data_IF_385472747710
#
_entry.id   IF_385472747710
#
_cell.length_a   1.000
_cell.length_b   1.000
_cell.length_c   1.000
_cell.angle_alpha   90.00
_cell.angle_beta   90.00
_cell.angle_gamma   90.00
#
_symmetry.space_group_name_H-M   'P 1'
#
loop_
_entity.id
_entity.type
_entity.pdbx_description
1 polymer ?
#
# COMPACT_ATOMS: atom_id res chain seq x y z
N UNK A 1 8.91 8.59 2.38
CA UNK A 1 7.55 9.72 3.28
C UNK A 1 6.79 9.53 2.49
N UNK A 2 5.58 9.44 2.37
CA UNK A 2 4.48 9.76 1.81
C UNK A 2 4.52 11.17 2.47
N UNK A 3 4.53 12.33 1.60
CA UNK A 3 4.82 13.94 1.94
C UNK A 3 3.28 14.30 2.48
N UNK A 4 2.19 13.61 2.02
CA UNK A 4 1.25 14.00 2.76
C UNK A 4 0.26 12.93 3.45
N UNK A 5 0.76 11.84 4.14
CA UNK A 5 -0.02 11.00 4.77
C UNK A 5 0.38 11.44 6.45
N UNK A 6 0.35 12.70 6.69
CA UNK A 6 0.22 12.81 8.53
C UNK A 6 -0.95 12.64 9.10
N UNK A 7 -1.07 12.06 10.04
CA UNK A 7 -2.33 11.61 10.59
C UNK A 7 -2.59 11.02 11.77
N UNK A 8 -2.13 10.76 12.62
CA UNK A 8 -2.19 9.92 14.18
C UNK A 8 -3.64 9.45 14.25
N UNK A 9 -3.94 9.60 13.49
CA UNK A 9 -5.73 8.99 13.77
C UNK A 9 -5.81 8.09 11.71
N UNK A 10 -5.73 7.02 12.08
CA UNK A 10 -6.41 5.94 10.65
C UNK A 10 -7.16 6.40 10.16
N UNK A 11 -7.05 6.71 8.98
CA UNK A 11 -8.45 6.87 8.24
C UNK A 11 -9.83 6.95 8.33
N UNK A 12 -10.79 7.84 8.60
CA UNK A 12 -11.95 7.65 8.03
C UNK A 12 -12.63 8.12 6.97
N UNK A 13 -13.64 7.21 6.80
CA UNK A 13 -14.50 7.06 5.69
C UNK A 13 -15.45 8.34 4.64
N UNK A 14 -15.18 8.33 4.13
CA UNK A 14 -15.61 10.13 3.62
C UNK A 14 -14.96 11.20 3.73
N UNK A 15 -13.34 11.19 4.15
CA UNK A 15 -12.57 12.30 3.86
C UNK A 15 -12.19 12.60 2.65
N UNK A 16 -12.62 13.75 2.23
CA UNK A 16 -11.40 14.51 0.75
C UNK A 16 -10.56 15.11 1.05
N UNK A 17 -10.17 15.20 -0.05
CA UNK A 17 -8.28 15.81 -0.06
C UNK A 17 -8.11 16.72 1.20
N UNK A 18 -7.63 16.91 2.03
CA UNK A 18 -7.02 18.09 2.73
C UNK A 18 -6.82 19.39 2.12
N UNK A 19 -5.92 19.19 1.34
CA UNK A 19 -5.50 19.75 -0.49
C UNK A 19 -6.65 19.40 -1.48
N UNK A 20 -7.50 20.73 -1.89
CA UNK A 20 -8.41 21.33 -2.57
C UNK A 20 -8.03 20.56 -3.83
N UNK A 21 -6.35 21.27 -4.32
CA UNK A 21 -5.80 20.89 -5.10
C UNK A 21 -5.38 19.22 -5.95
N UNK A 22 -5.42 18.69 -4.91
CA UNK A 22 -5.29 17.03 -4.95
C UNK A 22 -6.44 16.09 -5.69
N UNK A 23 -6.27 15.40 -6.91
CA UNK A 23 -7.51 14.89 -7.08
C UNK A 23 -7.63 13.24 -6.43
N UNK A 24 -8.75 13.42 -6.15
CA UNK A 24 -8.78 12.17 -5.25
C UNK A 24 -9.85 10.69 -5.66
N UNK A 25 -10.35 11.54 -7.11
CA UNK A 25 -10.80 10.52 -8.05
C UNK A 25 -9.97 9.38 -8.49
N UNK A 26 -10.78 8.03 -8.32
CA UNK A 26 -9.87 6.54 -8.66
C UNK A 26 -10.48 6.12 -9.91
N UNK A 27 -9.67 5.31 -10.82
CA UNK A 27 -10.12 4.74 -12.03
C UNK A 27 -11.54 3.87 -11.49
N UNK A 28 -12.53 3.41 -12.31
CA UNK A 28 -13.41 3.04 -12.76
C UNK A 28 -12.90 1.77 -12.39
N UNK A 29 -13.98 0.73 -11.51
CA UNK A 29 -13.85 -0.52 -11.48
C UNK A 29 -14.53 -1.34 -12.11
N UNK A 30 -14.68 -2.59 -13.02
CA UNK A 30 -15.34 -3.60 -14.07
C UNK A 30 -16.64 -3.86 -13.23
N UNK A 31 -17.23 -3.68 -14.02
CA UNK A 31 -19.09 -4.05 -13.79
C UNK A 31 -19.12 -5.19 -12.32
N UNK A 32 -20.15 -4.69 -11.40
CA UNK A 32 -20.25 -5.65 -10.57
C UNK A 32 -18.95 -5.89 -9.32
N UNK A 33 -17.85 -5.47 -9.57
CA UNK A 33 -17.12 -4.94 -8.83
C UNK A 33 -16.84 -3.90 -7.75
N UNK A 34 -16.95 -3.84 -6.23
CA UNK A 34 -17.41 -2.63 -5.51
C UNK A 34 -16.13 -2.54 -5.20
N UNK A 35 -15.91 -1.26 -4.75
CA UNK A 35 -14.46 -0.37 -3.99
C UNK A 35 -14.04 -1.43 -3.02
N UNK A 36 -14.98 -2.44 -1.93
CA UNK A 36 -14.77 -2.84 -1.02
C UNK A 36 -14.21 -1.91 0.25
N UNK A 37 -13.95 -2.64 1.43
CA UNK A 37 -13.15 -2.40 2.56
C UNK A 37 -12.29 -1.00 2.59
N UNK A 38 -11.92 -0.93 3.62
CA UNK A 38 -10.37 0.18 3.88
C UNK A 38 -10.54 1.41 2.82
N UNK A 39 -11.24 2.32 2.88
CA UNK A 39 -11.55 3.37 1.96
C UNK A 39 -11.88 3.24 0.47
N UNK A 40 -12.06 1.65 -0.19
CA UNK A 40 -12.66 1.39 -1.13
C UNK A 40 -11.34 0.89 -2.35
N UNK A 41 -10.01 0.97 -1.01
CA UNK A 41 -8.84 0.20 -1.47
C UNK A 41 -9.01 -1.22 -2.24
N UNK A 42 -10.22 -2.13 -1.51
CA UNK A 42 -9.85 -3.59 -2.41
C UNK A 42 -9.71 -3.96 -3.63
N UNK A 43 -11.18 -3.38 -4.08
CA UNK A 43 -11.17 -3.49 -5.25
C UNK A 43 -10.44 -3.01 -6.61
N UNK A 44 -9.57 -1.56 -5.89
CA UNK A 44 -9.07 -1.31 -6.59
C UNK A 44 -7.75 -1.82 -6.74
N UNK A 45 -6.66 -2.27 -5.83
CA UNK A 45 -5.92 -3.39 -5.64
C UNK A 45 -6.17 -4.54 -6.23
N UNK A 46 -7.06 -5.02 -6.18
CA UNK A 46 -7.61 -6.16 -6.45
C UNK A 46 -7.74 -5.84 -8.64
N UNK A 47 -8.33 -5.09 -8.81
CA UNK A 47 -8.18 -5.03 -10.45
C UNK A 47 -7.20 -4.61 -10.69
N UNK A 48 -6.36 -3.76 -9.92
CA UNK A 48 -4.73 -3.26 -10.66
C UNK A 48 -3.70 -4.92 -10.91
N UNK A 49 -3.94 -5.51 -10.07
CA UNK A 49 -3.12 -6.97 -9.86
C UNK A 49 -4.03 -7.89 -10.75
N UNK A 50 -5.06 -8.56 -11.20
CA UNK A 50 -5.78 -9.14 -12.17
C UNK A 50 -5.31 -8.48 -13.57
N UNK A 51 -5.63 -7.30 -13.88
CA UNK A 51 -5.14 -6.50 -15.20
C UNK A 51 -3.69 -5.70 -14.97
N UNK A 52 -2.68 -6.49 -14.35
CA UNK A 52 -1.68 -6.48 -14.85
C UNK A 52 -1.06 -7.73 -15.13
N UNK A 53 -1.38 -8.80 -14.85
CA UNK A 53 -1.39 -10.21 -15.52
C UNK A 53 -2.02 -10.35 -16.94
N UNK A 54 -3.34 -9.19 -17.18
CA UNK A 54 -3.87 -9.41 -18.57
C UNK A 54 -3.40 -8.97 -19.45
N UNK A 55 -2.93 -7.60 -18.91
CA UNK A 55 -2.04 -6.60 -20.05
C UNK A 55 -0.22 -7.26 -20.07
N UNK A 56 0.20 -8.12 -19.25
CA UNK A 56 1.48 -8.47 -19.15
C UNK A 56 2.52 -6.96 -18.76
N UNK A 57 1.88 -6.01 -17.42
CA UNK A 57 2.29 -4.90 -17.14
C UNK A 57 2.61 -5.26 -15.62
N UNK A 58 3.86 -4.16 -15.40
CA UNK A 58 4.44 -4.22 -13.94
C UNK A 58 2.80 -3.96 -13.36
N UNK A 59 2.59 -4.29 -11.83
CA UNK A 59 1.91 -4.08 -10.66
C UNK A 59 2.12 -2.63 -10.16
N UNK A 60 1.14 -1.81 -9.73
CA UNK A 60 1.52 -0.56 -8.91
C UNK A 60 2.41 -1.15 -7.48
N UNK A 61 2.10 -2.25 -7.14
CA UNK A 61 2.76 -2.75 -6.17
C UNK A 61 3.61 -4.17 -5.99
N UNK A 62 4.78 -4.21 -6.64
CA UNK A 62 5.82 -5.03 -7.45
C UNK A 62 6.45 -5.37 -6.42
N UNK A 63 7.41 -7.08 -6.81
CA UNK A 63 8.25 -7.44 -5.65
C UNK A 63 9.23 -6.53 -4.49
N UNK A 64 8.90 -5.72 -5.16
CA UNK A 64 10.52 -4.96 -4.18
C UNK A 64 9.59 -3.81 -3.44
N UNK A 65 8.44 -3.42 -3.60
CA UNK A 65 7.48 -2.73 -2.94
C UNK A 65 7.20 -3.75 -1.84
N UNK A 66 6.51 -4.75 -2.44
CA UNK A 66 5.88 -5.51 -0.93
C UNK A 66 7.26 -6.39 0.02
N UNK A 67 8.34 -6.54 -0.69
CA UNK A 67 9.59 -6.85 0.56
C UNK A 67 9.66 -5.47 1.02
N UNK A 68 9.46 -3.95 0.52
CA UNK A 68 10.01 -2.94 1.40
C UNK A 68 9.35 -2.52 2.67
N UNK A 69 7.87 -3.15 2.21
CA UNK A 69 6.79 -2.71 3.00
C UNK A 69 7.14 -3.79 3.82
N UNK A 70 7.26 -5.27 4.19
CA UNK A 70 6.81 -6.71 4.74
C UNK A 70 8.57 -6.55 5.61
N UNK A 71 9.58 -6.41 5.06
CA UNK A 71 10.73 -6.74 6.07
C UNK A 71 11.13 -6.06 7.23
N UNK A 72 10.75 -5.18 7.45
CA UNK A 72 10.60 -4.27 8.75
C UNK A 72 10.03 -5.10 9.76
N UNK A 73 9.34 -5.68 9.66
CA UNK A 73 8.23 -6.54 10.25
C UNK A 73 8.92 -7.80 10.81
N UNK A 74 9.01 -8.20 9.72
CA UNK A 74 10.52 -9.99 10.09
C UNK A 74 11.75 -9.53 11.00
N UNK A 75 12.24 -8.04 10.75
CA UNK A 75 13.43 -7.65 11.20
C UNK A 75 13.69 -7.40 12.52
N UNK A 76 12.16 -7.01 12.81
CA UNK A 76 11.37 -6.13 13.89
C UNK A 76 11.18 -7.50 14.75
N UNK A 77 10.50 -8.52 14.67
CA UNK A 77 10.38 -9.64 15.26
C UNK A 77 11.58 -10.06 15.94
N UNK A 78 12.51 -10.62 14.60
CA UNK A 78 14.20 -11.23 14.97
C UNK A 78 15.06 -10.75 15.91
N UNK A 79 14.61 -8.98 15.66
CA UNK A 79 15.73 -7.92 16.92
C UNK A 79 14.84 -8.39 18.33
N UNK A 80 13.42 -8.57 18.53
CA UNK A 80 12.74 -8.65 19.47
C UNK A 80 13.30 -10.01 20.34
N UNK A 81 13.21 -11.13 19.58
CA UNK A 81 14.00 -12.49 20.15
C UNK A 81 15.45 -12.20 20.44
N UNK A 82 15.83 -11.58 20.01
CA UNK A 82 17.78 -11.18 20.45
C UNK A 82 17.62 -9.62 21.65
N UNK A 83 16.66 -9.67 22.27
CA UNK A 83 16.50 -8.55 23.45
C UNK A 83 16.75 -7.00 22.64
N UNK A 84 16.21 -7.24 21.20
CA UNK A 84 16.15 -5.76 21.18
C UNK A 84 17.51 -5.28 20.19
N UNK A 85 17.91 -6.41 19.74
CA UNK A 85 19.78 -6.16 19.27
C UNK A 85 19.00 -5.25 17.65
N UNK A 86 20.05 -4.18 17.68
CA UNK A 86 20.12 -3.18 16.16
C UNK A 86 20.45 -4.08 15.29
N UNK A 87 19.46 -4.12 14.46
CA UNK A 87 19.52 -4.72 13.20
C UNK A 87 19.23 -4.03 11.61
N UNK A 88 20.05 -4.49 10.53
CA UNK A 88 19.78 -4.02 9.55
C UNK A 88 18.53 -4.39 8.74
N UNK A 89 17.53 -3.94 7.82
CA UNK A 89 16.53 -3.85 7.35
C UNK A 89 17.41 -3.73 5.38
N UNK A 90 17.50 -5.20 4.81
CA UNK A 90 17.67 -5.13 3.66
C UNK A 90 16.59 -4.42 2.84
N UNK A 91 17.01 -3.24 1.55
CA UNK A 91 16.82 -2.46 1.42
C UNK A 91 16.42 -3.28 -0.63
N UNK A 92 15.14 -3.53 -1.34
CA UNK A 92 15.26 -3.40 -2.81
C UNK A 92 14.84 -2.82 -3.37
N UNK A 93 16.06 -2.75 -4.73
CA UNK A 93 15.84 -2.25 -5.91
C UNK A 93 15.49 -2.71 -6.86
N UNK A 94 14.52 -3.07 -7.55
CA UNK A 94 14.43 -3.89 -8.60
C UNK A 94 13.22 -3.32 -9.78
#
# INVERSE_FOLDING_TARGET
>A
DMKNAHGEQGRVYGQKPHDKKINGSRPSLPPGVSGGGHGGSHGQLTNNFIESILLDKKPIVDVGDALNMTLAGVIAHQSALKGGEWMKIPQYDL
#
